data_IF_155188945900
#
_entry.id   IF_155188945900
#
_cell.length_a   1.000
_cell.length_b   1.000
_cell.length_c   1.000
_cell.angle_alpha   90.00
_cell.angle_beta   90.00
_cell.angle_gamma   90.00
#
_symmetry.space_group_name_H-M   'P 1'
#
loop_
_entity.id
_entity.type
_entity.pdbx_description
1 polymer ?
#
# COMPACT_ATOMS: atom_id res chain seq x y z
N UNK A 1 32.14 51.67 20.02
CA UNK A 1 30.78 51.22 20.35
C UNK A 1 29.89 50.00 19.54
N UNK A 2 29.61 49.28 20.69
CA UNK A 2 29.63 47.35 21.10
C UNK A 2 28.88 46.95 19.41
N UNK A 3 29.52 46.25 18.85
CA UNK A 3 28.75 44.99 17.93
C UNK A 3 27.54 44.34 18.56
N UNK A 4 26.31 44.64 17.90
CA UNK A 4 24.68 43.87 18.52
C UNK A 4 24.57 42.49 17.00
N UNK A 5 25.38 41.66 17.58
CA UNK A 5 24.14 40.68 16.43
C UNK A 5 22.78 40.11 17.13
N UNK A 6 21.83 39.47 16.57
CA UNK A 6 20.88 38.76 16.91
C UNK A 6 20.11 38.75 15.73
N UNK A 7 20.53 37.89 14.67
CA UNK A 7 19.77 36.24 14.69
C UNK A 7 18.40 36.19 12.93
N UNK A 8 18.44 36.20 12.27
CA UNK A 8 17.56 36.01 11.27
C UNK A 8 16.55 35.05 11.52
N UNK A 9 15.24 35.59 11.88
CA UNK A 9 14.04 34.66 12.59
C UNK A 9 13.28 33.77 10.67
N UNK A 10 13.90 33.41 10.20
CA UNK A 10 13.32 32.44 9.48
C UNK A 10 12.55 31.37 9.37
N UNK A 11 11.33 32.14 9.49
CA UNK A 11 10.13 31.14 9.68
C UNK A 11 9.86 30.19 8.42
N UNK A 12 10.28 28.81 8.67
CA UNK A 12 10.07 27.91 7.53
C UNK A 12 9.02 27.20 7.87
N UNK A 13 7.71 27.71 7.44
CA UNK A 13 6.48 26.63 7.45
C UNK A 13 6.62 25.94 6.57
N UNK A 14 7.20 24.90 7.25
CA UNK A 14 7.08 23.43 6.97
C UNK A 14 6.26 22.46 7.34
N UNK A 15 5.12 21.78 6.32
CA UNK A 15 4.56 21.14 6.86
C UNK A 15 3.52 20.75 7.49
N UNK A 16 2.57 20.54 7.02
CA UNK A 16 1.08 19.94 7.05
C UNK A 16 0.71 19.59 5.87
N UNK A 17 1.26 18.18 4.88
CA UNK A 17 1.11 16.98 4.87
C UNK A 17 -0.36 16.82 5.11
N UNK A 18 -1.10 17.36 4.16
CA UNK A 18 -2.40 16.66 3.60
C UNK A 18 -2.00 15.43 2.90
N UNK A 19 -1.98 14.49 4.07
CA UNK A 19 -2.43 12.76 3.67
C UNK A 19 -3.32 12.75 3.27
N UNK A 20 -3.33 12.00 1.82
CA UNK A 20 -3.66 11.57 1.15
C UNK A 20 -4.34 10.46 1.69
N UNK A 21 -5.20 10.29 2.63
CA UNK A 21 -5.85 8.77 2.89
C UNK A 21 -5.74 8.10 1.68
N UNK A 22 -5.52 6.44 2.09
CA UNK A 22 -5.00 5.69 0.87
C UNK A 22 -6.69 5.53 0.29
N UNK A 23 -7.04 5.25 -0.97
CA UNK A 23 -8.55 5.23 -1.13
C UNK A 23 -9.16 3.58 -0.88
N UNK A 24 -8.01 2.94 -0.32
CA UNK A 24 -7.99 1.42 -0.32
C UNK A 24 -8.12 0.76 1.00
N UNK A 25 -9.11 -0.37 1.06
CA UNK A 25 -8.38 -1.23 2.46
C UNK A 25 -8.62 -2.69 2.43
N UNK A 26 -7.74 -3.46 3.23
CA UNK A 26 -7.63 -4.02 3.35
C UNK A 26 -8.22 -4.89 4.78
N UNK A 27 -9.56 -6.03 4.05
CA UNK A 27 -10.45 -6.87 4.40
C UNK A 27 -9.47 -8.22 4.60
N UNK A 28 -9.22 -8.60 5.89
CA UNK A 28 -8.40 -9.36 6.43
C UNK A 28 -9.06 -10.57 7.09
N UNK A 29 -8.95 -11.68 6.75
CA UNK A 29 -9.63 -13.36 7.27
C UNK A 29 -8.57 -13.35 8.85
N UNK A 30 -7.10 -12.91 8.77
CA UNK A 30 -6.79 -13.31 9.58
C UNK A 30 -6.30 -12.33 10.65
N UNK A 31 -6.20 -12.94 11.88
CA UNK A 31 -5.76 -11.97 13.05
C UNK A 31 -4.47 -12.15 13.83
N UNK A 32 -3.57 -11.87 12.45
CA UNK A 32 -2.03 -12.46 12.76
C UNK A 32 -1.39 -10.88 13.05
N UNK A 33 -0.99 -11.02 14.23
CA UNK A 33 0.29 -9.91 14.78
C UNK A 33 1.19 -9.51 13.85
N UNK A 34 1.27 -7.86 13.39
CA UNK A 34 1.55 -7.14 12.45
C UNK A 34 3.67 -7.98 12.96
N UNK A 35 4.07 -8.95 12.65
CA UNK A 35 5.67 -8.94 11.98
C UNK A 35 6.10 -7.86 10.75
N UNK A 36 6.51 -6.71 10.69
CA UNK A 36 7.03 -5.77 9.54
C UNK A 36 8.35 -6.24 9.05
N UNK A 37 8.48 -7.37 8.03
CA UNK A 37 9.34 -7.40 7.52
C UNK A 37 10.15 -6.09 6.54
N UNK A 38 11.69 -5.76 7.36
CA UNK A 38 12.35 -5.08 6.94
C UNK A 38 12.77 -4.75 5.21
N UNK A 39 12.14 -5.67 4.44
CA UNK A 39 12.19 -5.63 3.40
C UNK A 39 11.19 -6.15 2.63
N UNK A 40 10.22 -5.45 2.12
CA UNK A 40 8.43 -5.75 1.54
C UNK A 40 8.84 -6.07 0.37
N UNK A 41 8.70 -6.67 -0.33
CA UNK A 41 8.99 -6.56 -1.89
C UNK A 41 7.47 -7.57 -2.08
N UNK A 42 6.43 -7.02 -2.75
CA UNK A 42 5.09 -7.49 -3.30
C UNK A 42 5.54 -7.55 -4.74
N UNK A 43 4.96 -8.79 -5.05
CA UNK A 43 5.07 -8.91 -6.41
C UNK A 43 3.34 -9.15 -6.67
N UNK A 44 2.81 -8.21 -8.24
CA UNK A 44 1.77 -8.60 -8.71
C UNK A 44 2.05 -9.94 -9.43
N UNK A 45 0.33 -10.52 -9.65
CA UNK A 45 0.29 -11.80 -9.84
C UNK A 45 -1.39 -11.32 -10.65
N UNK A 46 -0.90 -11.87 -11.75
CA UNK A 46 -2.39 -12.03 -12.62
C UNK A 46 -3.53 -13.32 -12.72
N UNK A 47 -2.90 -14.07 -11.53
CA UNK A 47 -3.18 -15.70 -11.10
C UNK A 47 -2.87 -15.58 -10.58
N UNK A 48 -3.38 -17.09 -9.72
CA UNK A 48 -2.66 -17.59 -8.82
C UNK A 48 -1.47 -18.41 -8.62
N UNK A 49 -0.45 -18.65 -8.19
CA UNK A 49 0.81 -19.36 -8.65
C UNK A 49 0.20 -20.63 -8.05
N UNK A 50 1.47 -21.68 -9.56
CA UNK A 50 1.39 -23.24 -8.96
C UNK A 50 1.95 -23.30 -7.79
N UNK A 51 2.71 -22.55 -6.79
CA UNK A 51 3.38 -22.75 -5.39
C UNK A 51 2.25 -22.51 -4.42
N UNK A 52 2.60 -22.76 -3.29
CA UNK A 52 1.45 -23.22 -2.19
C UNK A 52 1.37 -22.02 -1.82
N UNK A 53 -0.09 -21.47 -1.63
CA UNK A 53 -0.15 -19.98 -0.93
C UNK A 53 -1.08 -20.20 0.22
N UNK A 54 -0.92 -18.99 1.46
CA UNK A 54 -2.40 -18.55 1.90
C UNK A 54 -2.64 -17.56 1.26
N UNK A 55 -3.82 -17.01 1.34
CA UNK A 55 -5.10 -15.91 1.26
C UNK A 55 -4.80 -15.43 2.70
N UNK A 56 -4.05 -13.73 2.76
CA UNK A 56 -3.34 -12.99 3.80
C UNK A 56 -5.07 -12.11 3.93
N UNK A 57 -5.39 -11.41 2.64
CA UNK A 57 -7.11 -10.53 2.71
C UNK A 57 -7.39 -10.34 1.46
N UNK A 58 -8.22 -9.36 1.40
CA UNK A 58 -8.76 -8.85 -0.08
C UNK A 58 -8.31 -7.64 0.28
N UNK A 59 -8.67 -7.33 -1.25
CA UNK A 59 -8.26 -5.01 -1.07
C UNK A 59 -9.64 -5.11 -1.79
N UNK A 60 -10.41 -4.22 -1.29
CA UNK A 60 -11.78 -3.42 -1.81
C UNK A 60 -11.11 -1.69 -2.17
N UNK A 61 -12.04 -1.49 -2.73
CA UNK A 61 -12.18 -0.13 -3.20
C UNK A 61 -13.01 0.57 -2.04
N UNK A 62 -12.73 1.85 -1.59
CA UNK A 62 -13.42 2.88 -0.48
C UNK A 62 -14.71 2.74 -0.96
N UNK A 63 -14.75 3.24 -2.18
CA UNK A 63 -15.98 3.52 -3.40
C UNK A 63 -16.20 2.20 -4.25
N UNK A 64 -17.25 2.41 -4.60
CA UNK A 64 -17.84 1.03 -5.18
C UNK A 64 -17.24 1.15 -7.04
N UNK A 65 -16.35 1.02 -7.31
CA UNK A 65 -15.90 1.01 -8.53
C UNK A 65 -14.96 -0.39 -8.74
N UNK A 66 -14.20 0.32 -9.68
CA UNK A 66 -12.56 -0.01 -10.12
C UNK A 66 -11.24 0.58 -9.02
N UNK A 67 -10.49 -0.44 -8.51
CA UNK A 67 -8.92 -0.01 -7.90
C UNK A 67 -8.48 1.06 -8.57
N UNK A 68 -8.03 1.13 -9.92
CA UNK A 68 -6.94 1.80 -10.68
C UNK A 68 -6.23 0.71 -12.07
N UNK A 69 -5.91 1.46 -13.22
CA UNK A 69 -5.46 0.65 -13.86
C UNK A 69 -3.86 0.52 -14.02
N UNK A 70 -3.33 0.91 -12.92
CA UNK A 70 -1.93 1.65 -12.81
C UNK A 70 -1.32 0.41 -11.49
N UNK A 71 -0.29 -0.16 -12.06
CA UNK A 71 0.14 -0.76 -11.35
C UNK A 71 1.20 -0.75 -9.83
N UNK A 72 1.89 0.65 -10.39
CA UNK A 72 2.75 1.67 -9.51
C UNK A 72 1.82 2.18 -8.69
N UNK A 73 0.68 2.70 -9.14
CA UNK A 73 -0.33 3.25 -7.80
C UNK A 73 -0.86 2.45 -7.29
N UNK A 74 -1.05 1.34 -7.43
CA UNK A 74 -1.91 0.55 -6.93
C UNK A 74 -0.74 0.18 -5.85
N UNK A 75 0.51 -0.61 -6.12
CA UNK A 75 1.05 -1.29 -5.17
C UNK A 75 1.94 0.04 -3.83
N UNK A 76 2.02 1.23 -4.51
CA UNK A 76 2.37 1.99 -3.76
C UNK A 76 1.08 2.26 -2.12
N UNK A 77 0.04 2.12 -2.73
CA UNK A 77 -1.24 2.41 -1.95
C UNK A 77 -1.73 1.37 -1.09
N UNK A 78 -1.55 0.03 -1.66
CA UNK A 78 -1.81 -1.47 -0.63
C UNK A 78 -0.68 -1.71 0.06
N UNK A 79 0.86 -1.19 -0.84
CA UNK A 79 2.21 -1.91 0.32
C UNK A 79 2.25 -1.87 2.02
N UNK A 80 1.98 -0.12 2.52
CA UNK A 80 1.78 -0.31 3.90
C UNK A 80 1.14 -1.22 4.46
N UNK A 81 -0.16 -1.84 3.78
CA UNK A 81 -1.42 -2.59 4.77
C UNK A 81 -1.10 -4.36 4.03
N UNK A 82 -0.56 -4.34 3.17
CA UNK A 82 0.31 -5.60 2.66
C UNK A 82 1.34 -6.34 3.80
N UNK A 83 2.46 -5.38 3.62
CA UNK A 83 3.53 -5.13 4.31
C UNK A 83 3.01 -5.83 6.06
N UNK A 84 2.45 -5.05 6.51
CA UNK A 84 1.75 -5.12 7.88
C UNK A 84 1.15 -6.48 8.12
N UNK A 85 0.81 -7.43 7.06
CA UNK A 85 0.22 -8.64 6.96
C UNK A 85 0.97 -9.67 6.54
N UNK A 86 2.46 -9.16 6.94
CA UNK A 86 2.91 -10.50 5.66
C UNK A 86 2.96 -10.93 4.69
N UNK A 87 2.00 -10.09 3.86
CA UNK A 87 1.69 -10.42 2.54
C UNK A 87 3.28 -10.14 1.45
N UNK A 88 3.50 -11.14 0.28
CA UNK A 88 4.27 -11.12 -0.41
C UNK A 88 4.07 -11.05 -1.74
N UNK A 89 3.03 -11.39 -2.28
CA UNK A 89 1.97 -11.34 -3.64
C UNK A 89 0.85 -10.99 -3.42
N UNK A 90 0.71 -10.14 -4.72
CA UNK A 90 -1.19 -9.55 -4.71
C UNK A 90 -1.23 -10.32 -5.95
N UNK A 91 -2.70 -11.04 -6.14
CA UNK A 91 -3.12 -11.65 -7.10
C UNK A 91 -4.67 -10.64 -7.93
N UNK A 92 -4.55 -9.78 -8.87
CA UNK A 92 -5.32 -8.91 -9.24
C UNK A 92 -5.81 -9.18 -10.57
N UNK A 93 -7.28 -9.04 -10.07
CA UNK A 93 -8.37 -9.64 -11.51
C UNK A 93 -8.35 -7.90 -12.11
N UNK A 94 -8.26 -8.20 -13.28
CA UNK A 94 -8.95 -6.98 -14.41
C UNK A 94 -9.70 -7.07 -15.38
N UNK A 95 -10.32 -6.04 -15.83
CA UNK A 95 -11.42 -6.20 -16.73
C UNK A 95 -11.02 -5.78 -18.11
N UNK A 96 -11.52 -5.87 -18.66
CA UNK A 96 -11.27 -5.90 -20.59
C UNK A 96 -10.66 -4.59 -20.81
N UNK A 97 -10.57 -3.66 -20.16
CA UNK A 97 -10.17 -2.15 -20.07
C UNK A 97 -8.95 -2.36 -19.14
N UNK A 98 -8.71 -3.41 -18.86
CA UNK A 98 -6.86 -3.34 -18.09
C UNK A 98 -7.19 -2.86 -16.63
N UNK A 99 -8.01 -2.74 -16.02
CA UNK A 99 -8.68 -1.64 -14.73
C UNK A 99 -8.73 -2.91 -13.64
N UNK A 100 -7.70 -2.70 -12.72
CA UNK A 100 -8.15 -3.93 -11.76
C UNK A 100 -9.48 -3.66 -11.06
N UNK A 101 -10.04 -4.82 -10.82
CA UNK A 101 -11.88 -4.79 -10.31
C UNK A 101 -11.57 -5.93 -9.15
N UNK A 102 -10.38 -6.69 -8.65
CA UNK A 102 -10.45 -7.17 -7.77
C UNK A 102 -8.89 -7.43 -6.91
N UNK A 103 -8.83 -7.45 -6.21
CA UNK A 103 -6.73 -7.93 -5.56
C UNK A 103 -6.87 -8.85 -4.29
N UNK A 104 -6.34 -10.04 -4.44
CA UNK A 104 -6.18 -10.79 -3.43
C UNK A 104 -4.62 -10.75 -2.64
N UNK A 105 -4.69 -10.64 -1.49
CA UNK A 105 -2.95 -10.18 -0.68
C UNK A 105 -2.98 -11.20 -0.60
N UNK A 106 -1.81 -12.35 -1.11
CA UNK A 106 -1.36 -13.97 -0.33
C UNK A 106 0.40 -13.76 -0.14
N UNK A 107 0.53 -14.77 0.55
CA UNK A 107 2.11 -15.31 1.13
C UNK A 107 2.33 -16.53 0.58
N UNK A 108 2.84 -16.32 -0.36
CA UNK A 108 3.78 -17.62 -1.18
C UNK A 108 4.49 -18.01 -0.05
N UNK A 109 4.63 -19.59 0.02
CA UNK A 109 4.94 -20.46 0.94
C UNK A 109 6.62 -20.98 0.14
#
# INVERSE_FOLDING_TARGET
>A
MNRRWLVPGLFAAALSLGACSPKYHVISNESESPVLPTDCAIRILSAAPDEAFTVIGRVEPDEPGKLTADDQTFLEAIKPQACTRTANAVIVVRDDARQITRATLIRIR
#
